data_IF_349963995017
#
_entry.id   IF_349963995017
#
_cell.length_a   1.000
_cell.length_b   1.000
_cell.length_c   1.000
_cell.angle_alpha   90.00
_cell.angle_beta   90.00
_cell.angle_gamma   90.00
#
_symmetry.space_group_name_H-M   'P 1'
#
loop_
_entity.id
_entity.type
_entity.pdbx_description
1 polymer ?
#
# COMPACT_ATOMS: atom_id res chain seq x y z
N UNK A 1 -13.10 -6.25 -11.61
CA UNK A 1 -13.58 -7.12 -10.28
C UNK A 1 -13.89 -6.08 -9.26
N UNK A 2 -15.11 -6.30 -8.52
CA UNK A 2 -15.64 -5.59 -7.35
C UNK A 2 -14.45 -6.23 -6.32
N UNK A 3 -14.41 -5.17 -5.54
CA UNK A 3 -13.36 -5.49 -4.11
C UNK A 3 -14.13 -5.27 -3.11
N UNK A 4 -14.12 -6.20 -2.30
CA UNK A 4 -14.72 -6.02 -0.91
C UNK A 4 -14.07 -5.33 -0.10
N UNK A 5 -14.51 -4.29 0.53
CA UNK A 5 -14.51 -3.02 1.56
C UNK A 5 -14.31 -3.64 3.08
N UNK A 6 -13.62 -4.95 3.27
CA UNK A 6 -13.96 -5.90 4.35
C UNK A 6 -12.43 -6.24 4.86
N UNK A 7 -11.63 -7.01 5.66
CA UNK A 7 -10.79 -7.47 6.08
C UNK A 7 -10.74 -8.92 5.43
N UNK A 8 -9.68 -9.25 4.91
CA UNK A 8 -9.56 -10.85 4.77
C UNK A 8 -9.22 -11.93 5.73
N UNK A 9 -8.90 -11.21 6.63
CA UNK A 9 -8.97 -12.08 8.01
C UNK A 9 -9.85 -12.24 8.88
N UNK A 10 -10.21 -13.10 9.54
CA UNK A 10 -10.96 -12.70 10.87
C UNK A 10 -9.89 -12.45 11.77
N UNK A 11 -10.86 -11.24 12.80
CA UNK A 11 -9.90 -10.39 13.69
C UNK A 11 -10.99 -10.60 14.88
N UNK A 12 -9.82 -10.71 16.07
CA UNK A 12 -10.77 -10.48 17.62
C UNK A 12 -12.22 -9.95 17.32
N UNK A 13 -13.48 -10.55 17.80
CA UNK A 13 -14.85 -9.75 18.26
C UNK A 13 -14.74 -8.68 19.07
N UNK A 14 -14.15 -8.83 19.66
CA UNK A 14 -13.56 -7.59 21.19
C UNK A 14 -13.47 -6.44 20.82
N UNK A 15 -13.47 -6.28 19.14
CA UNK A 15 -13.40 -5.10 18.98
C UNK A 15 -11.94 -4.37 19.08
N UNK A 16 -10.88 -4.44 19.95
CA UNK A 16 -9.95 -4.53 20.43
C UNK A 16 -8.60 -4.71 19.52
N UNK A 17 -8.87 -5.59 18.59
CA UNK A 17 -8.01 -6.23 18.06
C UNK A 17 -7.56 -5.88 16.30
N UNK A 18 -6.28 -4.94 15.92
CA UNK A 18 -6.66 -4.59 14.78
C UNK A 18 -6.19 -5.59 13.77
N UNK A 19 -5.44 -6.59 14.37
CA UNK A 19 -5.06 -8.26 13.56
C UNK A 19 -5.28 -9.03 13.49
N UNK A 20 -5.06 -10.20 12.58
CA UNK A 20 -5.71 -11.43 12.39
C UNK A 20 -5.54 -12.03 13.93
N UNK A 21 -6.44 -12.85 13.72
CA UNK A 21 -6.79 -13.96 14.85
C UNK A 21 -5.58 -15.30 14.82
N UNK A 22 -4.91 -15.67 16.05
CA UNK A 22 -3.54 -16.59 15.48
C UNK A 22 -4.95 -18.14 15.51
N UNK A 23 -3.95 -18.56 14.67
CA UNK A 23 -4.21 -19.89 13.67
C UNK A 23 -5.98 -20.19 13.39
N UNK A 24 -6.09 -18.72 12.78
CA UNK A 24 -7.65 -18.52 11.83
C UNK A 24 -6.45 -18.29 10.37
N UNK A 25 -6.98 -19.48 9.41
CA UNK A 25 -6.54 -19.09 7.85
C UNK A 25 -7.23 -17.46 7.42
N UNK A 26 -6.90 -17.07 6.83
CA UNK A 26 -7.28 -15.75 5.84
C UNK A 26 -8.03 -16.42 4.56
N UNK A 27 -8.77 -15.51 4.62
CA UNK A 27 -9.65 -15.62 2.93
C UNK A 27 -8.75 -16.19 1.96
N UNK A 28 -9.38 -16.96 1.41
CA UNK A 28 -8.43 -18.27 0.03
C UNK A 28 -8.01 -17.15 -0.85
N UNK A 29 -8.81 -16.08 -1.29
CA UNK A 29 -8.38 -14.89 -2.71
C UNK A 29 -8.21 -13.31 -1.64
N UNK A 30 -7.08 -13.16 -2.00
CA UNK A 30 -6.92 -11.86 -1.10
C UNK A 30 -7.12 -10.49 -1.95
N UNK A 31 -6.73 -10.96 -3.97
CA UNK A 31 -7.37 -9.89 -4.34
C UNK A 31 -9.04 -9.14 -4.54
N UNK A 32 -9.85 -9.75 -4.14
CA UNK A 32 -10.87 -9.73 -3.71
C UNK A 32 -11.55 -8.65 -2.50
N UNK A 33 -10.42 -8.16 -1.71
CA UNK A 33 -10.50 -7.64 -0.47
C UNK A 33 -9.12 -6.28 -0.25
N UNK A 34 -9.94 -5.71 0.04
CA UNK A 34 -8.74 -3.93 0.00
C UNK A 34 -7.81 -3.87 1.21
N UNK A 35 -8.47 -5.08 2.35
CA UNK A 35 -7.56 -5.13 3.63
C UNK A 35 -7.54 -6.71 3.80
N UNK A 36 -5.94 -6.68 4.58
CA UNK A 36 -5.32 -8.13 4.93
C UNK A 36 -5.78 -8.09 6.19
N UNK A 37 -5.91 -7.27 6.80
CA UNK A 37 -6.20 -7.08 8.71
C UNK A 37 -7.40 -5.96 8.38
N UNK A 38 -7.61 -5.40 9.66
CA UNK A 38 -8.52 -4.08 10.11
C UNK A 38 -7.87 -2.81 9.67
N UNK A 39 -6.74 -2.79 9.31
CA UNK A 39 -5.78 -1.35 8.65
C UNK A 39 -4.95 -1.54 7.91
N UNK A 40 -4.06 -2.40 7.55
CA UNK A 40 -3.49 -3.06 6.47
C UNK A 40 -4.28 -3.40 5.18
N UNK A 41 -3.78 -2.77 4.15
CA UNK A 41 -4.24 -2.92 2.50
C UNK A 41 -3.86 -4.60 2.30
N UNK A 42 -4.11 -5.25 1.47
CA UNK A 42 -3.90 -6.24 0.89
C UNK A 42 -2.67 -6.52 0.13
N UNK A 43 -1.66 -7.37 -0.06
CA UNK A 43 -0.82 -6.94 -1.15
C UNK A 43 -1.48 -6.50 -2.53
N UNK A 44 -2.38 -7.20 -3.04
CA UNK A 44 -2.95 -6.66 -4.11
C UNK A 44 -3.24 -5.09 -4.41
N UNK A 45 -3.97 -4.83 -3.31
CA UNK A 45 -3.55 -3.26 -3.19
C UNK A 45 -2.49 -2.37 -3.14
N UNK A 46 -1.84 -3.14 -2.41
CA UNK A 46 -0.22 -2.38 -2.00
C UNK A 46 0.51 -2.45 -3.34
N UNK A 47 0.56 -3.48 -4.82
CA UNK A 47 0.39 -3.57 -6.00
C UNK A 47 0.48 -2.39 -7.12
N UNK A 48 -1.09 -2.33 -6.41
CA UNK A 48 -1.53 -1.12 -7.23
C UNK A 48 -1.16 0.14 -6.44
N UNK A 49 -0.73 0.82 -5.54
CA UNK A 49 -0.52 1.92 -4.79
C UNK A 49 0.31 1.95 -5.50
N UNK A 50 1.70 1.09 -5.17
CA UNK A 50 3.01 1.08 -5.59
C UNK A 50 3.58 1.26 -7.20
N UNK A 51 2.43 0.82 -8.07
CA UNK A 51 2.89 1.21 -9.09
C UNK A 51 1.84 2.51 -9.83
N UNK A 52 0.96 2.87 -8.97
CA UNK A 52 0.96 4.37 -9.25
C UNK A 52 2.08 5.40 -8.73
N UNK A 53 2.31 5.11 -7.77
CA UNK A 53 3.36 6.03 -6.86
C UNK A 53 4.84 6.17 -7.32
N UNK A 54 4.92 5.13 -8.22
CA UNK A 54 6.43 4.78 -9.01
C UNK A 54 5.97 5.14 -10.14
N UNK A 55 5.33 5.27 -11.38
CA UNK A 55 5.28 5.08 -12.42
C UNK A 55 3.57 6.03 -12.92
N UNK A 56 2.84 6.80 -12.26
CA UNK A 56 1.53 7.23 -12.51
C UNK A 56 1.89 8.67 -12.81
N UNK A 57 1.43 9.25 -13.99
CA UNK A 57 1.50 10.54 -14.96
C UNK A 57 0.27 11.32 -13.56
N UNK A 58 -0.64 11.30 -13.16
CA UNK A 58 -2.04 11.94 -13.00
C UNK A 58 -1.37 12.54 -11.57
N UNK A 59 -1.65 13.86 -11.35
CA UNK A 59 -1.21 14.93 -10.05
C UNK A 59 -1.99 14.73 -9.08
N UNK A 60 -3.47 13.48 -9.32
CA UNK A 60 -4.19 13.56 -8.33
C UNK A 60 -3.38 12.29 -7.44
N UNK A 61 -2.57 11.42 -8.36
CA UNK A 61 -2.40 10.34 -7.87
C UNK A 61 -0.92 10.37 -6.91
N UNK A 62 0.20 11.30 -7.82
CA UNK A 62 1.51 12.11 -7.33
C UNK A 62 1.69 13.27 -7.31
N UNK A 63 1.93 13.76 -6.53
CA UNK A 63 2.66 15.29 -7.10
C UNK A 63 3.53 15.19 -6.37
N UNK A 64 5.01 16.19 -6.52
CA UNK A 64 4.62 17.06 -7.84
C UNK A 64 5.65 15.89 -9.06
N UNK A 65 5.91 14.87 -9.04
CA UNK A 65 6.53 13.67 -9.82
C UNK A 65 6.47 11.88 -9.08
N UNK A 66 6.63 11.55 -9.98
CA UNK A 66 6.51 9.81 -9.33
C UNK A 66 7.88 9.60 -8.91
N UNK A 67 8.03 8.67 -8.22
CA UNK A 67 9.47 8.02 -7.86
C UNK A 67 10.10 7.39 -9.18
N UNK A 68 9.56 7.05 -10.12
CA UNK A 68 10.69 6.84 -11.29
C UNK A 68 11.57 8.39 -11.68
N UNK A 69 10.44 9.52 -11.62
CA UNK A 69 11.17 10.57 -11.89
C UNK A 69 11.97 11.52 -10.99
N UNK A 70 11.80 11.09 -9.87
CA UNK A 70 12.87 11.18 -8.20
C UNK A 70 14.10 10.82 -8.69
N UNK A 71 13.85 9.54 -8.96
CA UNK A 71 14.85 8.32 -8.88
C UNK A 71 16.05 9.16 -9.95
N UNK A 72 15.43 9.58 -11.66
CA UNK A 72 16.27 9.96 -12.38
C UNK A 72 16.69 11.52 -12.47
N UNK A 73 16.37 12.29 -10.86
CA UNK A 73 16.98 13.46 -10.87
C UNK A 73 18.34 13.43 -10.95
N UNK A 74 18.99 14.13 -11.53
CA UNK A 74 20.82 14.62 -11.62
C UNK A 74 20.65 15.63 -9.76
N UNK A 75 20.95 14.98 -9.09
CA UNK A 75 21.45 15.66 -7.73
C UNK A 75 23.01 16.39 -8.28
N UNK A 76 22.25 18.08 -8.30
CA UNK A 76 23.54 18.86 -8.68
C UNK A 76 23.63 19.12 -7.30
N UNK A 77 25.48 18.52 -7.20
CA UNK A 77 26.15 18.48 -5.66
C UNK A 77 26.47 20.14 -5.63
N UNK A 78 25.36 21.02 -5.41
CA UNK A 78 25.45 22.01 -4.68
C UNK A 78 24.99 22.27 -3.24
N UNK A 79 24.53 21.43 -3.02
CA UNK A 79 24.02 20.88 -1.72
C UNK A 79 24.55 19.83 -0.88
N UNK A 80 25.73 19.13 -1.66
CA UNK A 80 26.43 18.30 -0.90
C UNK A 80 27.31 18.58 0.08
N UNK A 81 26.66 19.27 0.84
CA UNK A 81 27.66 20.32 2.18
C UNK A 81 28.14 18.31 2.85
N UNK A 82 29.31 18.35 3.27
CA UNK A 82 29.77 17.24 3.78
C UNK A 82 29.36 17.68 5.21
N UNK A 83 28.28 16.65 6.08
CA UNK A 83 28.40 15.95 7.19
C UNK A 83 29.03 14.59 7.23
#
# INVERSE_FOLDING_TARGET
VAVTNESCCTVPSDGAGFLCSEGVAPCSDRSSYLYFDTVHPTEHVYVQLSTKAYSSELDTEVYPFNVKVLAGLAVTSSLAQPW
#
